data_IF_169399458946
#
_entry.id   IF_169399458946
#
_cell.length_a   1.000
_cell.length_b   1.000
_cell.length_c   1.000
_cell.angle_alpha   90.00
_cell.angle_beta   90.00
_cell.angle_gamma   90.00
#
_symmetry.space_group_name_H-M   'P 1'
#
loop_
_entity.id
_entity.type
_entity.pdbx_description
1 polymer ?
#
# COMPACT_ATOMS: atom_id res chain seq x y z
N UNK A 1 21.07 -42.67 -31.67
CA UNK A 1 21.94 -41.74 -30.44
C UNK A 1 22.99 -41.38 -30.54
N UNK A 2 23.00 -40.01 -29.90
CA UNK A 2 25.07 -39.59 -30.20
C UNK A 2 25.01 -39.35 -28.59
N UNK A 3 26.19 -40.45 -27.70
CA UNK A 3 26.17 -40.37 -26.59
C UNK A 3 27.84 -39.13 -26.24
N UNK A 4 27.08 -38.36 -25.47
CA UNK A 4 28.08 -37.13 -25.19
C UNK A 4 29.55 -38.27 -24.13
N UNK A 5 30.49 -37.20 -24.81
CA UNK A 5 31.55 -37.96 -23.99
C UNK A 5 31.22 -37.47 -22.51
N UNK A 6 32.34 -38.08 -21.68
CA UNK A 6 32.51 -38.02 -20.68
C UNK A 6 33.29 -36.73 -20.22
N UNK A 7 32.62 -35.53 -19.37
CA UNK A 7 33.38 -34.33 -19.06
C UNK A 7 34.38 -34.64 -18.64
N UNK A 8 35.92 -34.18 -19.02
CA UNK A 8 37.36 -34.42 -18.39
C UNK A 8 37.03 -33.24 -16.97
N UNK A 9 37.75 -33.69 -16.00
CA UNK A 9 37.94 -33.21 -14.62
C UNK A 9 38.31 -31.45 -14.83
N UNK A 10 38.82 -31.32 -16.18
CA UNK A 10 40.02 -29.70 -16.45
C UNK A 10 38.58 -28.78 -16.59
N UNK A 11 37.39 -29.74 -17.20
CA UNK A 11 36.11 -28.59 -18.01
C UNK A 11 35.33 -28.66 -16.78
N UNK A 12 35.29 -29.09 -15.37
CA UNK A 12 34.98 -29.09 -13.99
C UNK A 12 35.58 -28.21 -13.13
N UNK A 13 37.01 -27.78 -13.48
CA UNK A 13 38.05 -26.98 -12.33
C UNK A 13 37.63 -25.78 -13.21
N UNK A 14 37.69 -25.36 -14.63
CA UNK A 14 37.53 -24.35 -15.12
C UNK A 14 35.93 -24.07 -14.56
N UNK A 15 34.95 -24.43 -14.35
CA UNK A 15 33.78 -23.84 -13.64
C UNK A 15 33.62 -23.32 -12.58
N UNK A 16 34.28 -24.34 -11.52
CA UNK A 16 34.64 -24.06 -10.57
C UNK A 16 35.13 -22.96 -10.07
N UNK A 17 36.90 -22.34 -10.23
CA UNK A 17 37.48 -20.95 -10.79
C UNK A 17 36.31 -20.29 -11.06
N UNK A 18 35.68 -20.45 -12.02
CA UNK A 18 35.03 -19.40 -12.55
C UNK A 18 33.88 -19.13 -11.60
N UNK A 19 33.48 -19.59 -10.89
CA UNK A 19 32.48 -19.46 -10.08
C UNK A 19 33.04 -18.80 -8.98
N UNK A 20 33.97 -19.11 -8.36
CA UNK A 20 34.78 -18.26 -7.27
C UNK A 20 35.01 -17.29 -7.53
N UNK A 21 35.54 -16.80 -8.93
CA UNK A 21 36.21 -16.05 -9.23
C UNK A 21 34.95 -14.82 -9.71
N UNK A 22 33.74 -14.99 -10.02
CA UNK A 22 32.79 -14.40 -10.08
C UNK A 22 32.10 -13.68 -8.73
N UNK A 23 32.20 -14.91 -8.10
CA UNK A 23 31.37 -14.14 -6.54
C UNK A 23 32.20 -13.18 -5.81
N UNK A 24 33.31 -13.64 -5.98
CA UNK A 24 34.45 -12.49 -5.04
C UNK A 24 34.32 -10.90 -5.84
N UNK A 25 34.20 -11.12 -6.98
CA UNK A 25 33.66 -9.85 -7.79
C UNK A 25 32.45 -9.05 -7.32
N UNK A 26 31.57 -9.69 -7.29
CA UNK A 26 30.10 -9.84 -6.95
C UNK A 26 29.94 -9.11 -5.45
N UNK A 27 30.98 -9.32 -4.73
CA UNK A 27 31.62 -9.10 -3.38
C UNK A 27 31.88 -8.15 -2.68
N UNK A 28 32.50 -8.06 -3.31
CA UNK A 28 33.24 -6.50 -3.25
C UNK A 28 32.96 -5.57 -4.14
N UNK A 29 31.96 -5.66 -5.22
CA UNK A 29 31.37 -4.57 -5.71
C UNK A 29 29.93 -4.24 -4.65
N UNK A 30 29.72 -5.18 -4.07
CA UNK A 30 28.34 -4.34 -3.54
C UNK A 30 28.89 -3.88 -2.31
N UNK A 31 29.89 -4.41 -1.69
CA UNK A 31 30.36 -3.45 -0.82
C UNK A 31 30.64 -2.37 -0.72
N UNK A 32 31.42 -1.89 -1.77
CA UNK A 32 31.57 -0.45 -2.41
C UNK A 32 30.40 0.43 -2.47
N UNK A 33 28.98 -0.05 -3.58
CA UNK A 33 27.91 0.33 -3.92
C UNK A 33 27.53 0.70 -2.15
N UNK A 34 26.94 -0.19 -1.39
CA UNK A 34 26.54 0.19 -0.23
C UNK A 34 27.02 0.79 1.16
N UNK A 35 28.77 1.60 0.68
CA UNK A 35 28.75 2.60 1.36
C UNK A 35 28.35 3.97 0.94
N UNK A 36 27.70 3.94 -0.35
CA UNK A 36 28.31 5.08 -1.81
C UNK A 36 26.09 5.57 -1.40
N UNK A 37 25.94 4.45 -1.47
CA UNK A 37 24.41 4.30 -0.66
C UNK A 37 24.05 5.11 0.62
N UNK A 38 24.61 4.69 1.50
CA UNK A 38 24.69 4.93 3.22
C UNK A 38 24.69 6.66 3.10
N UNK A 39 25.52 7.03 2.61
CA UNK A 39 26.36 8.52 2.11
C UNK A 39 24.55 9.35 1.94
N UNK A 40 24.64 8.88 0.41
CA UNK A 40 23.47 9.84 0.11
C UNK A 40 22.00 9.21 0.61
N UNK A 41 21.70 8.32 1.63
CA UNK A 41 20.86 7.99 2.21
C UNK A 41 20.56 9.60 3.48
N UNK A 42 21.90 9.68 4.00
CA UNK A 42 21.68 10.38 5.39
C UNK A 42 21.65 11.92 4.73
N UNK A 43 21.97 12.10 3.23
CA UNK A 43 22.13 14.11 3.49
C UNK A 43 20.51 14.00 2.62
N UNK A 44 19.66 13.05 2.12
CA UNK A 44 18.60 12.79 1.46
C UNK A 44 17.47 13.02 3.40
N UNK A 45 17.63 12.17 3.79
CA UNK A 45 17.08 12.32 5.35
C UNK A 45 17.17 13.08 6.19
N UNK A 46 18.77 13.94 6.33
CA UNK A 46 18.83 15.57 6.86
C UNK A 46 18.03 16.62 6.19
N UNK A 47 17.64 16.53 4.57
CA UNK A 47 16.86 17.19 3.97
C UNK A 47 15.34 17.33 4.17
N UNK A 48 15.10 16.08 4.42
CA UNK A 48 13.42 15.65 4.41
C UNK A 48 13.48 16.48 5.91
N UNK A 49 14.05 15.77 7.20
CA UNK A 49 14.19 16.20 8.54
C UNK A 49 13.97 17.95 8.52
N UNK A 50 14.81 18.45 7.62
CA UNK A 50 14.84 20.20 7.96
C UNK A 50 13.83 20.56 7.17
N UNK A 51 12.98 20.33 6.28
CA UNK A 51 12.28 20.20 5.52
C UNK A 51 10.79 20.11 6.19
N UNK A 52 10.51 18.76 7.30
CA UNK A 52 9.60 18.51 8.11
C UNK A 52 10.03 19.78 9.29
N UNK A 53 10.79 20.14 10.12
CA UNK A 53 11.18 21.55 10.55
C UNK A 53 11.04 22.83 10.67
N UNK A 54 10.90 23.32 9.43
CA UNK A 54 10.59 24.49 8.62
C UNK A 54 9.46 24.33 8.41
N UNK A 55 8.74 23.39 8.11
CA UNK A 55 7.45 23.13 7.78
C UNK A 55 6.56 23.24 9.26
N UNK A 56 7.31 22.81 9.70
CA UNK A 56 6.60 22.80 11.31
C UNK A 56 6.10 24.27 11.68
N UNK A 57 4.79 24.80 11.31
CA UNK A 57 4.77 25.47 12.03
C UNK A 57 5.16 25.86 13.61
N UNK A 58 5.71 26.81 13.98
CA UNK A 58 6.00 27.17 15.43
C UNK A 58 4.59 26.77 16.12
N UNK A 59 3.79 25.50 16.44
CA UNK A 59 2.83 25.47 17.06
C UNK A 59 4.02 25.20 18.83
N UNK A 60 3.57 26.04 19.54
CA UNK A 60 3.94 26.73 20.92
C UNK A 60 4.24 25.33 21.44
N UNK A 61 5.54 25.27 22.50
CA UNK A 61 5.85 24.73 22.95
C UNK A 61 4.88 23.29 23.23
N UNK A 62 5.28 21.87 23.72
CA UNK A 62 4.30 21.32 23.88
C UNK A 62 3.57 21.24 24.87
N UNK A 63 2.23 22.05 24.89
CA UNK A 63 0.65 22.03 25.64
C UNK A 63 0.77 20.74 26.38
N UNK A 64 0.71 20.75 27.30
CA UNK A 64 0.49 19.71 28.37
C UNK A 64 -0.49 18.59 27.47
N UNK A 65 -0.61 17.30 27.44
CA UNK A 65 -1.78 16.15 27.04
C UNK A 65 -3.42 17.21 27.50
N UNK A 66 -3.64 17.60 26.16
CA UNK A 66 -4.87 18.58 26.14
C UNK A 66 -6.20 17.31 26.02
N UNK A 67 -6.87 17.43 27.30
CA UNK A 67 -7.99 16.63 27.28
C UNK A 67 -8.66 16.75 26.08
N UNK A 68 -9.13 15.41 25.33
CA UNK A 68 -9.34 15.91 23.93
C UNK A 68 -10.86 16.69 24.45
N UNK A 69 -10.85 17.57 23.19
CA UNK A 69 -11.81 18.93 23.37
C UNK A 69 -13.26 18.29 23.74
N UNK A 70 -14.11 17.96 24.51
CA UNK A 70 -15.13 17.52 24.59
C UNK A 70 -16.24 17.92 22.74
N UNK A 71 -16.37 18.98 22.24
CA UNK A 71 -16.18 19.50 21.00
C UNK A 71 -16.03 18.63 20.16
N UNK A 72 -14.75 18.03 20.35
CA UNK A 72 -13.99 16.93 19.10
C UNK A 72 -14.58 15.89 19.09
N UNK A 73 -14.67 15.70 20.66
CA UNK A 73 -15.10 13.96 21.04
C UNK A 73 -16.26 14.25 20.42
N UNK A 74 -17.22 14.84 20.81
CA UNK A 74 -18.84 14.49 20.11
C UNK A 74 -19.01 14.66 18.70
N UNK A 75 -17.80 15.51 17.90
CA UNK A 75 -18.42 15.55 16.21
C UNK A 75 -17.50 14.24 16.09
N UNK A 76 -16.38 13.69 16.50
CA UNK A 76 -15.84 12.61 15.92
C UNK A 76 -17.12 10.97 15.72
N UNK A 77 -17.37 11.16 17.19
CA UNK A 77 -18.84 10.23 17.48
C UNK A 77 -19.79 10.61 16.83
N UNK A 78 -20.25 11.61 16.35
CA UNK A 78 -21.40 11.69 15.15
C UNK A 78 -20.95 11.46 13.87
N UNK A 79 -19.39 11.80 13.81
CA UNK A 79 -19.14 11.29 12.14
C UNK A 79 -18.75 9.70 12.07
N UNK A 80 -18.54 9.00 13.44
CA UNK A 80 -18.60 7.34 12.81
C UNK A 80 -19.32 7.03 13.69
N UNK A 81 -20.46 7.34 13.76
CA UNK A 81 -22.26 6.95 13.94
C UNK A 81 -23.01 6.94 12.38
N UNK A 82 -22.42 8.01 11.64
CA UNK A 82 -22.81 8.99 10.17
C UNK A 82 -21.98 7.90 9.36
N UNK A 83 -20.58 7.69 8.92
CA UNK A 83 -20.44 6.40 8.76
C UNK A 83 -20.03 5.34 8.40
N UNK A 84 -20.55 4.48 9.83
CA UNK A 84 -21.00 3.27 10.24
C UNK A 84 -22.53 2.94 9.40
N UNK A 85 -23.80 3.97 9.44
CA UNK A 85 -24.89 4.16 8.84
C UNK A 85 -24.68 4.16 7.19
N UNK A 86 -23.96 4.83 6.35
CA UNK A 86 -23.77 4.87 5.26
C UNK A 86 -23.22 3.71 4.87
N UNK A 87 -22.16 2.92 5.81
CA UNK A 87 -21.43 1.40 5.18
C UNK A 87 -22.40 0.02 5.73
N UNK A 88 -23.41 0.70 6.77
CA UNK A 88 -24.67 -0.68 6.71
C UNK A 88 -25.57 -0.17 5.27
N UNK A 89 -25.86 0.77 5.02
CA UNK A 89 -27.05 1.29 3.94
C UNK A 89 -25.98 0.94 2.48
N UNK A 90 -25.11 0.70 1.90
CA UNK A 90 -24.08 0.68 1.16
C UNK A 90 -23.81 -1.00 1.07
N UNK A 91 -23.86 -1.73 2.43
CA UNK A 91 -23.45 -3.57 2.06
C UNK A 91 -24.90 -3.79 1.79
N UNK A 92 -26.04 -2.97 1.99
CA UNK A 92 -27.61 -3.50 1.62
C UNK A 92 -27.91 -3.24 0.42
N UNK A 93 -27.35 -2.26 -0.16
CA UNK A 93 -27.74 -1.29 -1.77
C UNK A 93 -26.33 -2.66 -2.87
N UNK A 94 -25.37 -2.22 -2.46
CA UNK A 94 -24.41 -3.22 -3.64
C UNK A 94 -24.11 -4.49 -3.46
N UNK A 95 -24.96 -5.11 -4.62
CA UNK A 95 -24.61 -6.60 -4.44
C UNK A 95 -24.01 -7.14 -5.86
N UNK A 96 -22.57 -7.75 -5.55
CA UNK A 96 -21.90 -7.70 -6.82
C UNK A 96 -22.29 -8.95 -7.74
N UNK A 97 -22.09 -8.68 -9.01
CA UNK A 97 -22.70 -9.76 -10.29
C UNK A 97 -21.82 -11.03 -9.66
N UNK A 98 -22.31 -11.92 -10.03
CA UNK A 98 -22.02 -13.38 -9.77
C UNK A 98 -20.50 -13.50 -10.40
N UNK A 99 -19.45 -14.03 -9.89
CA UNK A 99 -18.30 -14.75 -9.97
C UNK A 99 -17.41 -13.09 -10.39
N UNK A 100 -17.35 -12.07 -9.92
CA UNK A 100 -17.20 -11.28 -8.98
C UNK A 100 -16.15 -11.57 -7.76
N UNK A 101 -16.34 -12.35 -7.41
CA UNK A 101 -15.59 -13.06 -6.54
C UNK A 101 -14.30 -14.28 -6.53
N UNK A 102 -14.55 -14.53 -8.05
CA UNK A 102 -13.42 -14.86 -8.65
C UNK A 102 -12.63 -14.61 -10.00
N UNK A 103 -11.71 -14.13 -10.26
CA UNK A 103 -11.79 -13.02 -11.53
C UNK A 103 -11.36 -14.31 -12.43
N UNK A 104 -12.01 -14.18 -13.78
CA UNK A 104 -11.60 -15.14 -14.83
C UNK A 104 -10.59 -14.88 -15.55
N UNK A 105 -10.30 -13.82 -15.77
CA UNK A 105 -9.09 -12.77 -16.70
C UNK A 105 -9.45 -11.17 -15.97
N UNK A 106 -8.23 -10.92 -16.62
CA UNK A 106 -7.86 -9.32 -16.32
C UNK A 106 -9.17 -8.58 -16.85
N UNK A 107 -9.67 -8.60 -17.84
CA UNK A 107 -10.81 -8.32 -18.42
C UNK A 107 -12.01 -8.08 -17.57
N UNK A 108 -12.38 -9.65 -17.09
CA UNK A 108 -13.44 -9.63 -16.23
C UNK A 108 -13.43 -8.99 -14.60
N UNK A 109 -11.69 -9.00 -13.89
CA UNK A 109 -11.88 -8.00 -13.09
C UNK A 109 -12.38 -6.59 -13.72
N UNK A 110 -11.66 -6.04 -14.74
CA UNK A 110 -11.81 -4.56 -14.48
C UNK A 110 -13.55 -4.57 -14.45
N UNK A 111 -14.35 -5.03 -15.45
CA UNK A 111 -15.89 -5.31 -15.26
C UNK A 111 -16.00 -5.19 -14.25
N UNK A 112 -15.86 -5.98 -13.46
CA UNK A 112 -16.62 -6.23 -11.94
C UNK A 112 -15.91 -4.87 -10.99
N UNK A 113 -15.10 -4.14 -11.17
CA UNK A 113 -14.59 -3.05 -10.71
C UNK A 113 -15.32 -1.81 -11.43
N UNK A 114 -15.55 -2.05 -12.69
CA UNK A 114 -16.01 -0.55 -12.92
C UNK A 114 -17.72 -1.05 -12.43
N UNK A 115 -18.39 -2.28 -12.29
CA UNK A 115 -19.56 -2.55 -11.86
C UNK A 115 -19.77 -2.24 -10.46
N UNK A 116 -18.44 -1.69 -9.46
CA UNK A 116 -18.61 -1.75 -7.73
C UNK A 116 -18.81 0.02 -7.95
N UNK A 117 -17.93 0.43 -9.00
CA UNK A 117 -17.52 2.11 -9.21
C UNK A 117 -18.71 2.96 -9.47
N UNK A 118 -19.87 2.11 -10.36
CA UNK A 118 -20.57 2.45 -10.97
C UNK A 118 -22.00 2.63 -10.06
N UNK A 119 -22.05 1.61 -9.44
CA UNK A 119 -23.01 1.05 -8.04
C UNK A 119 -22.61 2.47 -6.74
N UNK A 120 -21.23 2.42 -6.70
CA UNK A 120 -21.11 3.31 -5.64
C UNK A 120 -21.42 4.95 -6.26
N UNK A 121 -21.18 5.25 -7.31
CA UNK A 121 -21.50 6.36 -7.50
C UNK A 121 -23.45 7.03 -7.43
N UNK A 122 -23.69 5.89 -7.94
CA UNK A 122 -25.01 5.81 -7.88
C UNK A 122 -25.96 5.77 -6.48
N UNK A 123 -25.12 5.45 -5.61
CA UNK A 123 -25.21 5.20 -4.21
C UNK A 123 -25.03 6.69 -3.27
N UNK A 124 -24.18 6.91 -3.84
CA UNK A 124 -23.40 8.36 -2.81
C UNK A 124 -24.60 9.37 -3.74
N UNK A 125 -24.86 9.27 -4.88
CA UNK A 125 -26.16 10.57 -5.30
C UNK A 125 -27.03 10.00 -4.23
N UNK A 126 -27.91 9.01 -4.35
CA UNK A 126 -29.45 8.56 -3.40
C UNK A 126 -29.15 8.99 -2.26
N UNK A 127 -27.91 8.74 -1.76
CA UNK A 127 -27.33 9.33 -0.08
C UNK A 127 -27.28 10.86 0.05
N UNK A 128 -26.83 11.34 -0.78
CA UNK A 128 -26.94 12.78 -0.74
C UNK A 128 -28.11 13.37 -1.00
N UNK A 129 -28.97 12.30 -1.51
CA UNK A 129 -30.72 12.98 -2.29
C UNK A 129 -31.36 12.54 -0.73
N UNK A 130 -31.01 11.86 0.29
CA UNK A 130 -31.98 11.17 1.46
C UNK A 130 -32.80 10.21 0.92
N UNK A 131 -31.75 9.53 0.02
CA UNK A 131 -33.15 8.91 -0.38
C UNK A 131 -32.69 7.25 0.04
N UNK A 132 -32.20 6.97 1.48
CA UNK A 132 -31.93 6.32 2.54
C UNK A 132 -32.36 6.02 3.68
N UNK A 133 -33.88 6.08 3.60
CA UNK A 133 -34.25 5.30 5.24
C UNK A 133 -33.59 4.84 5.98
N UNK A 134 -32.64 5.27 7.15
CA UNK A 134 -31.91 4.78 8.08
C UNK A 134 -33.11 3.57 9.14
N UNK A 135 -32.60 2.20 9.10
CA UNK A 135 -33.48 1.59 10.02
C UNK A 135 -33.71 2.60 11.38
N UNK A 136 -34.70 2.94 11.80
CA UNK A 136 -35.41 3.19 13.08
C UNK A 136 -34.79 2.45 14.23
N UNK A 137 -33.72 3.13 14.56
CA UNK A 137 -33.69 2.22 16.49
C UNK A 137 -34.41 2.57 16.99
N UNK A 138 -35.20 1.57 17.34
CA UNK A 138 -36.31 1.51 18.48
C UNK A 138 -35.56 1.03 19.70
#
# INVERSE_FOLDING_TARGET
MARRPPRTLTELAIGVVGAILTTAIMYFGATHILKRMHQQTQESLAKIQQGIIAKQPQAKAPSSPQAPDPYTAQVSQAAAVAKQRHNEAWGVYYKPKQGCDNWKSDAHMVECVNHKMRAKDEFERKWAAGDFDTPKAD
#
